data_IF_286009933974
#
_entry.id   IF_286009933974
#
_cell.length_a   1.000
_cell.length_b   1.000
_cell.length_c   1.000
_cell.angle_alpha   90.00
_cell.angle_beta   90.00
_cell.angle_gamma   90.00
#
_symmetry.space_group_name_H-M   'P 1'
#
loop_
_entity.id
_entity.type
_entity.pdbx_description
1 polymer ?
#
# COMPACT_ATOMS: atom_id res chain seq x y z
N UNK A 1 -21.97 -12.47 -5.13
CA UNK A 1 -20.78 -12.36 -5.94
C UNK A 1 -20.10 -13.03 -4.32
N UNK A 2 -19.52 -14.20 -4.40
CA UNK A 2 -19.05 -14.88 -3.69
C UNK A 2 -17.41 -14.28 -2.80
N UNK A 3 -17.35 -13.57 -2.05
CA UNK A 3 -16.44 -12.99 -1.12
C UNK A 3 -15.02 -14.22 -0.82
N UNK A 4 -14.26 -14.40 -1.89
CA UNK A 4 -13.21 -14.68 -1.65
C UNK A 4 -11.93 -14.14 -0.45
N UNK A 5 -12.93 -14.03 0.40
CA UNK A 5 -12.23 -12.92 1.43
C UNK A 5 -10.43 -13.26 2.08
N UNK A 6 -9.91 -14.53 2.15
CA UNK A 6 -8.82 -15.65 2.70
C UNK A 6 -7.76 -15.15 1.81
N UNK A 7 -8.06 -15.66 0.54
CA UNK A 7 -7.09 -16.17 -0.42
C UNK A 7 -6.88 -14.50 -1.36
N UNK A 8 -7.82 -13.25 -1.32
CA UNK A 8 -7.85 -11.76 -1.80
C UNK A 8 -6.72 -11.09 -0.62
N UNK A 9 -7.04 -11.79 1.06
CA UNK A 9 -6.39 -11.07 1.71
C UNK A 9 -4.57 -11.33 1.42
N UNK A 10 -4.27 -12.76 1.09
CA UNK A 10 -2.74 -13.41 0.90
C UNK A 10 -2.45 -13.04 -0.33
N UNK A 11 -3.12 -12.50 -1.24
CA UNK A 11 -2.65 -11.88 -2.39
C UNK A 11 -2.29 -10.34 -2.57
N UNK A 12 -3.32 -10.45 -1.49
CA UNK A 12 -2.94 -8.60 -1.06
C UNK A 12 -1.71 -8.33 -0.02
N UNK A 13 -1.05 -8.98 0.98
CA UNK A 13 -0.32 -8.82 1.45
C UNK A 13 1.20 -9.52 0.65
N UNK A 14 0.85 -10.60 -0.09
CA UNK A 14 2.16 -10.65 -1.25
C UNK A 14 2.53 -9.46 -1.62
N UNK A 15 1.57 -9.03 -2.53
CA UNK A 15 1.73 -7.79 -3.33
C UNK A 15 2.31 -6.72 -2.53
N UNK A 16 2.11 -6.28 -1.21
CA UNK A 16 2.54 -5.63 -0.53
C UNK A 16 4.12 -5.72 -0.59
N UNK A 17 4.36 -7.04 0.52
CA UNK A 17 5.76 -7.71 0.22
C UNK A 17 6.59 -7.55 -0.87
N UNK A 18 6.26 -7.70 -2.20
CA UNK A 18 6.94 -7.69 -3.39
C UNK A 18 7.10 -6.22 -3.40
N UNK A 19 6.24 -5.37 -3.35
CA UNK A 19 6.30 -4.10 -3.39
C UNK A 19 7.08 -2.96 -2.26
N UNK A 20 7.48 -3.84 -1.12
CA UNK A 20 8.70 -3.84 -0.05
C UNK A 20 9.73 -4.22 -0.68
N UNK A 21 9.92 -5.66 -1.31
CA UNK A 21 11.48 -5.74 -1.83
C UNK A 21 11.95 -5.81 -2.38
N UNK A 22 10.96 -5.10 -3.85
CA UNK A 22 11.56 -4.00 -5.14
C UNK A 22 12.10 -2.58 -4.40
N UNK A 23 11.28 -2.38 -3.50
CA UNK A 23 11.44 -0.94 -3.25
C UNK A 23 12.95 -0.82 -2.61
N UNK A 24 13.42 -1.89 -1.70
CA UNK A 24 14.69 -2.18 -1.27
C UNK A 24 15.78 -2.15 -1.98
N UNK A 25 15.56 -2.77 -3.54
CA UNK A 25 16.65 -3.17 -4.49
C UNK A 25 16.72 -1.67 -5.40
N UNK A 26 15.96 -1.01 -4.96
CA UNK A 26 16.57 0.52 -5.28
C UNK A 26 16.13 0.80 -6.59
N UNK A 27 16.31 1.48 -7.53
CA UNK A 27 16.37 2.28 -8.84
C UNK A 27 15.51 1.19 -10.07
N UNK A 28 16.46 0.16 -10.17
CA UNK A 28 16.04 -0.82 -11.22
C UNK A 28 14.77 -1.15 -10.88
N UNK A 29 14.25 -1.42 -9.45
CA UNK A 29 12.75 -2.15 -9.42
C UNK A 29 11.89 -0.87 -8.66
N UNK A 30 12.09 0.23 -8.79
CA UNK A 30 11.00 1.22 -8.52
C UNK A 30 9.99 1.08 -8.79
N UNK A 31 9.55 0.98 -10.43
CA UNK A 31 8.86 0.89 -10.90
C UNK A 31 7.92 -0.50 -11.01
N UNK A 32 8.26 -1.35 -10.29
CA UNK A 32 8.14 -2.79 -10.03
C UNK A 32 7.30 -2.97 -8.82
N UNK A 33 7.78 -1.80 -7.85
CA UNK A 33 7.62 -1.72 -6.20
C UNK A 33 6.06 -0.76 -6.97
N UNK A 34 6.02 0.38 -7.76
CA UNK A 34 4.49 1.09 -7.88
C UNK A 34 3.67 0.32 -8.46
N UNK A 35 3.71 -0.44 -9.39
CA UNK A 35 2.95 -1.63 -9.89
C UNK A 35 2.40 -2.59 -8.73
N UNK A 36 2.91 -3.16 -7.50
CA UNK A 36 2.86 -4.25 -6.66
C UNK A 36 2.40 -3.69 -5.21
N UNK A 37 2.64 -2.32 -5.49
CA UNK A 37 1.62 -1.38 -4.24
C UNK A 37 0.45 -0.75 -5.17
N UNK A 38 0.10 -0.95 -5.90
CA UNK A 38 -1.05 -0.80 -7.03
C UNK A 38 -1.97 -1.79 -7.05
N UNK A 39 -1.64 -3.19 -6.83
CA UNK A 39 -2.17 -4.32 -6.72
C UNK A 39 -2.42 -4.58 -5.25
N UNK A 40 -1.51 -4.70 -4.28
CA UNK A 40 -2.22 -4.02 -3.04
C UNK A 40 -3.26 -3.60 -2.65
N UNK A 41 -3.24 -2.33 -3.40
CA UNK A 41 -4.36 -1.79 -2.92
C UNK A 41 -5.19 -1.80 -3.66
N UNK A 42 -5.61 -2.28 -4.93
CA UNK A 42 -6.51 -3.14 -5.99
C UNK A 42 -7.42 -4.20 -5.26
N UNK A 43 -6.62 -5.17 -4.33
CA UNK A 43 -7.38 -5.72 -3.75
C UNK A 43 -7.76 -5.33 -2.22
N UNK A 44 -7.20 -4.50 -1.82
CA UNK A 44 -7.41 -3.88 -0.23
C UNK A 44 -7.26 -2.31 -0.36
N UNK A 45 -8.32 -1.38 -0.51
CA UNK A 45 -7.86 -0.18 -0.62
C UNK A 45 -7.90 0.45 0.85
N UNK A 46 -8.11 0.02 1.77
CA UNK A 46 -8.13 0.94 3.03
C UNK A 46 -6.71 -0.08 3.61
N UNK A 47 -5.97 -0.73 3.24
CA UNK A 47 -4.66 -1.45 3.67
C UNK A 47 -4.19 -0.27 4.17
N UNK A 48 -4.06 -0.01 5.39
CA UNK A 48 -2.97 0.89 6.05
C UNK A 48 -1.64 0.35 5.61
N UNK A 49 -1.19 -0.36 5.59
CA UNK A 49 0.62 -0.81 5.63
C UNK A 49 0.79 -0.82 3.75
N UNK A 50 0.02 -0.96 3.07
CA UNK A 50 0.03 -0.81 1.46
C UNK A 50 0.10 0.69 1.08
N UNK A 51 -0.84 1.59 1.71
CA UNK A 51 -0.65 3.26 1.80
C UNK A 51 0.71 3.50 2.08
N UNK A 52 0.82 3.21 3.15
CA UNK A 52 2.59 3.96 3.65
C UNK A 52 3.39 3.37 3.01
N UNK A 53 3.50 1.98 2.20
CA UNK A 53 4.66 1.15 1.57
C UNK A 53 4.45 2.14 0.06
N UNK A 54 3.26 2.76 -0.48
CA UNK A 54 2.98 3.09 -1.80
C UNK A 54 3.61 4.81 -1.17
N UNK A 55 3.58 5.61 -0.44
CA UNK A 55 3.93 6.54 0.58
C UNK A 55 5.63 6.68 0.37
N UNK A 56 6.41 5.31 0.38
CA UNK A 56 7.79 4.88 0.71
C UNK A 56 8.14 5.15 -0.19
N UNK A 57 7.36 4.54 -1.28
CA UNK A 57 8.09 4.25 -3.03
C UNK A 57 8.21 5.76 -3.33
N UNK A 58 7.06 6.65 -3.57
CA UNK A 58 7.29 7.92 -4.15
C UNK A 58 7.99 8.81 -3.51
N UNK A 59 8.37 8.74 -2.52
CA UNK A 59 9.07 9.30 -1.18
C UNK A 59 10.67 9.36 -1.90
N UNK A 60 10.99 8.39 -2.40
CA UNK A 60 12.06 7.59 -2.76
C UNK A 60 12.31 8.26 -4.71
N UNK A 61 11.25 8.16 -5.02
CA UNK A 61 10.97 8.51 -6.21
C UNK A 61 11.08 9.98 -6.19
N UNK A 62 10.84 10.88 -5.29
CA UNK A 62 11.33 12.08 -4.74
C UNK A 62 9.88 12.78 -4.99
N UNK A 63 8.86 12.21 -5.22
CA UNK A 63 7.51 12.45 -5.42
C UNK A 63 6.66 12.90 -4.38
N UNK A 64 6.96 14.34 -3.42
CA UNK A 64 7.04 14.44 -1.87
C UNK A 64 5.54 14.25 -1.66
N UNK A 65 4.65 15.34 -2.73
CA UNK A 65 3.00 15.59 -2.81
C UNK A 65 2.34 13.95 -2.53
N UNK A 66 2.79 13.11 -3.21
CA UNK A 66 2.43 11.67 -3.78
C UNK A 66 2.33 11.17 -2.13
N UNK A 67 3.86 10.90 -1.87
CA UNK A 67 4.07 10.41 -0.70
C UNK A 67 3.41 10.42 0.32
N UNK A 68 2.81 12.23 0.57
CA UNK A 68 2.72 12.98 1.63
C UNK A 68 1.02 12.85 1.52
N UNK A 69 0.13 12.33 0.55
CA UNK A 69 -1.14 11.91 0.08
C UNK A 69 -1.55 10.35 0.33
N UNK A 70 -0.93 9.86 0.39
CA UNK A 70 -0.71 8.04 0.67
C UNK A 70 -0.42 8.16 2.26
N UNK A 71 0.94 9.07 3.11
CA UNK A 71 0.75 8.95 4.16
C UNK A 71 -1.05 8.95 4.83
N UNK A 72 -1.26 10.26 4.82
CA UNK A 72 -2.55 10.78 5.17
C UNK A 72 -3.64 10.11 4.98
N UNK A 73 -4.12 9.23 3.66
CA UNK A 73 -4.66 8.43 3.62
C UNK A 73 -4.67 7.27 4.56
N UNK A 74 -3.19 6.62 5.04
CA UNK A 74 -3.24 5.60 5.70
C UNK A 74 -3.54 6.17 7.08
N UNK A 75 -3.18 6.92 7.83
CA UNK A 75 -3.60 7.81 9.15
C UNK A 75 -4.66 8.01 9.04
N UNK A 76 -5.47 8.57 8.01
CA UNK A 76 -7.07 8.51 7.81
C UNK A 76 -7.88 7.00 8.28
N UNK A 77 -7.25 6.33 7.39
CA UNK A 77 -7.85 4.73 7.35
C UNK A 77 -7.50 4.36 8.78
N UNK A 78 -6.31 4.72 9.73
CA UNK A 78 -5.97 3.79 10.91
C UNK A 78 -7.63 4.51 12.16
N UNK A 79 -7.30 6.21 11.98
CA UNK A 79 -8.49 6.80 12.58
C UNK A 79 -10.03 7.01 12.23
N UNK A 80 -9.87 6.23 10.68
CA UNK A 80 -11.82 5.96 10.76
C UNK A 80 -11.72 4.12 11.22
N UNK A 81 -10.86 3.69 11.44
CA UNK A 81 -11.08 2.61 11.98
C UNK A 81 -11.46 2.42 13.67
N UNK A 82 -10.64 3.29 14.55
CA UNK A 82 -10.53 3.79 15.76
C UNK A 82 -11.85 4.49 15.99
N UNK A 83 -12.08 5.41 15.34
CA UNK A 83 -13.17 6.01 15.49
C UNK A 83 -15.20 5.57 15.17
N UNK A 84 -15.00 4.36 14.65
CA UNK A 84 -16.01 3.49 14.43
C UNK A 84 -16.44 2.34 15.18
N UNK A 85 -15.68 2.62 16.82
CA UNK A 85 -16.37 1.40 17.92
C UNK A 85 -16.71 1.80 18.94
N UNK A 86 -17.66 3.59 18.66
CA UNK A 86 -18.23 4.32 19.90
C UNK A 86 -19.60 4.32 18.83
#
# INVERSE_FOLDING_TARGET
MSFNNKEDKVAGAAANNLAVINLLQGAPKLEEAVQYSEQALSIDRYNANALVNRGNIFFILGDLDKAAQYYKEALSNEVSMTNKLL
#
